data_IF_351832397071
#
_entry.id   IF_351832397071
#
_cell.length_a   1.000
_cell.length_b   1.000
_cell.length_c   1.000
_cell.angle_alpha   90.00
_cell.angle_beta   90.00
_cell.angle_gamma   90.00
#
_symmetry.space_group_name_H-M   'P 1'
#
loop_
_entity.id
_entity.type
_entity.pdbx_description
1 polymer ?
#
# COMPACT_ATOMS: atom_id res chain seq x y z
N UNK A 1 -17.63 -15.63 46.95
CA UNK A 1 -17.14 -15.32 45.40
C UNK A 1 -17.82 -13.80 45.12
N UNK A 2 -17.01 -13.35 44.92
CA UNK A 2 -16.92 -11.82 44.54
C UNK A 2 -17.16 -11.69 42.91
N UNK A 3 -18.07 -12.34 42.10
CA UNK A 3 -17.90 -11.68 40.60
C UNK A 3 -17.67 -10.21 40.57
N UNK A 4 -16.62 -10.11 40.41
CA UNK A 4 -16.27 -8.78 39.49
C UNK A 4 -16.98 -8.29 38.10
N UNK A 5 -17.79 -7.62 38.64
CA UNK A 5 -18.80 -6.88 37.66
C UNK A 5 -17.96 -5.71 36.21
N UNK A 6 -17.43 -6.62 35.38
CA UNK A 6 -16.35 -5.46 34.46
C UNK A 6 -17.41 -4.57 34.07
N UNK A 7 -16.56 -3.48 34.36
CA UNK A 7 -17.46 -2.15 34.11
C UNK A 7 -17.22 -1.80 32.72
N UNK A 8 -18.32 -0.98 32.12
CA UNK A 8 -18.49 -1.01 30.50
C UNK A 8 -17.53 0.39 29.80
N UNK A 9 -16.12 0.10 30.69
CA UNK A 9 -14.95 0.97 30.28
C UNK A 9 -13.88 0.38 29.66
N UNK A 10 -13.85 -1.39 29.57
CA UNK A 10 -12.79 -1.99 28.95
C UNK A 10 -12.71 -2.56 26.93
N UNK A 11 -13.73 -1.88 26.92
CA UNK A 11 -14.07 -1.95 25.62
C UNK A 11 -14.24 -1.14 24.41
N UNK A 12 -12.94 -0.25 24.51
CA UNK A 12 -11.64 0.36 23.29
C UNK A 12 -10.82 -0.56 23.68
N UNK A 13 -10.48 -1.98 23.83
CA UNK A 13 -9.35 -2.05 23.13
C UNK A 13 -9.20 -2.43 21.54
N UNK A 14 -8.36 -1.32 21.15
CA UNK A 14 -7.70 -1.53 19.68
C UNK A 14 -7.64 -2.79 19.21
N UNK A 15 -8.37 -3.54 19.04
CA UNK A 15 -8.22 -5.04 18.48
C UNK A 15 -8.02 -4.82 17.05
N UNK A 16 -6.80 -5.05 16.61
CA UNK A 16 -6.54 -4.67 14.90
C UNK A 16 -7.46 -5.78 14.45
N UNK A 17 -8.39 -5.00 13.97
CA UNK A 17 -9.52 -5.94 13.16
C UNK A 17 -8.91 -6.06 11.20
N UNK A 18 -7.50 -6.42 11.26
CA UNK A 18 -7.48 -6.19 10.11
C UNK A 18 -7.38 -7.45 9.43
N UNK A 19 -7.73 -8.94 10.50
CA UNK A 19 -8.24 -10.22 9.60
C UNK A 19 -9.59 -10.06 9.37
N UNK A 20 -10.51 -9.35 9.99
CA UNK A 20 -11.95 -9.12 9.55
C UNK A 20 -12.04 -8.17 8.25
N UNK A 21 -11.20 -7.25 8.14
CA UNK A 21 -10.84 -6.41 6.82
C UNK A 21 -10.30 -7.13 6.16
N UNK A 22 -9.70 -8.21 6.13
CA UNK A 22 -9.16 -8.84 5.13
C UNK A 22 -9.88 -9.83 4.41
N UNK A 23 -10.12 -10.88 5.56
CA UNK A 23 -11.55 -11.75 5.02
C UNK A 23 -12.67 -10.73 4.51
N UNK A 24 -13.22 -9.82 4.67
CA UNK A 24 -13.93 -9.08 4.00
C UNK A 24 -13.71 -8.52 2.31
N UNK A 25 -12.24 -8.19 2.59
CA UNK A 25 -11.88 -7.58 1.15
C UNK A 25 -11.92 -9.48 0.37
N UNK A 26 -10.92 -9.89 0.98
CA UNK A 26 -10.98 -11.30 0.05
C UNK A 26 -12.57 -11.58 -0.74
N UNK A 27 -13.67 -12.04 0.36
CA UNK A 27 -15.13 -12.49 0.13
C UNK A 27 -15.69 -11.25 -1.01
N UNK A 28 -15.37 -9.93 -1.35
CA UNK A 28 -15.98 -8.85 -1.75
C UNK A 28 -14.85 -9.33 -3.23
N UNK A 29 -13.80 -9.58 -3.50
CA UNK A 29 -12.75 -9.47 -4.51
C UNK A 29 -13.23 -10.90 -4.98
N UNK A 30 -13.52 -12.21 -4.31
CA UNK A 30 -13.85 -13.30 -4.86
C UNK A 30 -15.09 -13.05 -5.75
N UNK A 31 -16.25 -12.78 -5.40
CA UNK A 31 -17.24 -12.53 -5.56
C UNK A 31 -17.73 -11.00 -6.74
N UNK A 32 -16.80 -10.92 -7.05
CA UNK A 32 -16.59 -10.06 -7.92
C UNK A 32 -17.54 -8.31 -7.32
N UNK A 33 -17.35 -8.32 -5.62
CA UNK A 33 -18.31 -7.22 -5.37
C UNK A 33 -17.46 -6.10 -5.05
N UNK A 34 -16.44 -6.14 -5.53
CA UNK A 34 -15.29 -4.84 -5.03
C UNK A 34 -15.93 -3.59 -5.69
N UNK A 35 -16.26 -1.73 -4.69
CA UNK A 35 -16.52 -0.85 -4.79
C UNK A 35 -15.97 -0.25 -6.11
N UNK A 36 -15.87 -1.11 -7.29
CA UNK A 36 -14.99 -0.38 -8.22
C UNK A 36 -15.80 0.80 -9.01
N UNK A 37 -15.60 1.79 -9.72
CA UNK A 37 -16.20 2.79 -9.90
C UNK A 37 -17.19 2.54 -10.98
N UNK A 38 -17.32 1.34 -11.64
CA UNK A 38 -18.52 0.76 -12.97
C UNK A 38 -19.22 0.24 -11.79
N UNK A 39 -19.53 -0.12 -10.52
CA UNK A 39 -20.23 -0.70 -9.76
C UNK A 39 -21.10 0.66 -8.97
N UNK A 40 -20.53 1.84 -8.23
CA UNK A 40 -20.85 3.01 -8.00
C UNK A 40 -20.95 4.28 -8.64
N UNK A 41 -21.00 4.07 -10.32
CA UNK A 41 -22.02 4.88 -11.23
C UNK A 41 -23.07 4.39 -11.58
N UNK A 42 -22.88 2.41 -10.88
CA UNK A 42 -24.45 1.83 -11.33
C UNK A 42 -25.50 1.99 -10.37
N UNK A 43 -24.88 1.80 -9.01
CA UNK A 43 -25.46 2.13 -7.69
C UNK A 43 -25.93 3.91 -7.55
N UNK A 44 -25.15 4.69 -7.87
CA UNK A 44 -24.99 5.90 -7.53
C UNK A 44 -24.08 6.81 -8.54
N UNK A 45 -25.47 6.70 -9.61
CA UNK A 45 -25.28 7.59 -11.19
C UNK A 45 -25.04 9.46 -10.99
N UNK A 46 -25.98 9.68 -9.47
CA UNK A 46 -25.94 10.81 -9.38
C UNK A 46 -24.67 11.49 -8.73
N UNK A 47 -23.89 10.65 -8.44
CA UNK A 47 -22.81 11.25 -7.32
C UNK A 47 -21.73 10.21 -8.66
N UNK A 48 -21.66 9.55 -8.71
CA UNK A 48 -20.70 8.82 -10.10
C UNK A 48 -20.24 9.16 -11.88
N UNK A 49 -20.25 10.42 -12.30
CA UNK A 49 -21.15 10.54 -13.53
C UNK A 49 -20.01 9.95 -14.41
N UNK A 50 -19.00 9.50 -14.21
CA UNK A 50 -17.38 8.42 -14.95
C UNK A 50 -17.34 7.35 -14.03
N UNK A 51 -17.49 6.60 -14.79
CA UNK A 51 -16.61 4.81 -14.33
C UNK A 51 -15.12 4.74 -14.98
N UNK A 52 -14.84 5.71 -15.41
CA UNK A 52 -13.53 5.56 -16.42
C UNK A 52 -12.01 5.28 -14.85
N UNK A 53 -10.88 4.69 -14.74
CA UNK A 53 -10.10 4.73 -13.67
C UNK A 53 -9.34 6.04 -13.03
N UNK A 54 -9.05 6.27 -12.26
CA UNK A 54 -9.08 7.63 -11.44
C UNK A 54 -7.59 8.28 -11.83
N UNK A 55 -6.85 6.77 -11.85
CA UNK A 55 -5.04 6.65 -11.87
C UNK A 55 -5.15 6.93 -13.61
N UNK A 56 -5.59 6.83 -14.35
CA UNK A 56 -4.94 6.72 -15.64
C UNK A 56 -6.34 7.78 -16.63
N UNK A 57 -7.29 7.77 -15.99
CA UNK A 57 -8.34 8.30 -17.10
C UNK A 57 -8.45 7.92 -18.66
N UNK A 58 -8.73 6.48 -18.99
CA UNK A 58 -8.11 6.10 -20.03
C UNK A 58 -9.27 5.13 -20.29
N UNK A 59 -9.54 3.73 -19.73
CA UNK A 59 -10.37 2.56 -19.34
C UNK A 59 -11.23 2.73 -18.45
N UNK A 60 -11.91 2.27 -18.62
CA UNK A 60 -13.53 1.45 -17.58
C UNK A 60 -12.75 1.14 -16.34
N UNK A 61 -13.18 1.46 -14.87
CA UNK A 61 -12.67 0.87 -13.99
C UNK A 61 -13.48 -0.13 -13.93
N UNK A 62 -13.55 -1.12 -13.93
CA UNK A 62 -13.83 -2.98 -14.09
C UNK A 62 -12.97 -3.27 -12.10
N UNK A 63 -13.05 -4.77 -12.22
CA UNK A 63 -12.41 -5.06 -10.86
C UNK A 63 -10.98 -5.45 -11.42
N UNK A 64 -11.03 -5.64 -12.72
CA UNK A 64 -9.25 -6.16 -13.23
C UNK A 64 -8.60 -4.98 -13.64
N UNK A 65 -9.04 -3.89 -13.75
CA UNK A 65 -8.40 -2.93 -14.22
C UNK A 65 -7.84 -2.08 -12.98
N UNK A 66 -8.72 -2.24 -12.11
CA UNK A 66 -8.75 -1.80 -10.63
C UNK A 66 -6.91 -2.23 -10.49
N UNK A 67 -6.35 -3.27 -10.53
CA UNK A 67 -5.61 -4.36 -10.08
C UNK A 67 -4.54 -3.86 -11.63
N UNK A 68 -4.66 -4.29 -12.76
CA UNK A 68 -3.95 -4.21 -13.65
C UNK A 68 -3.68 -2.72 -14.48
N UNK A 69 -4.12 -1.89 -14.24
CA UNK A 69 -3.79 -0.57 -14.50
C UNK A 69 -2.66 -0.08 -14.53
N UNK A 70 -1.92 0.41 -15.94
CA UNK A 70 -0.51 1.07 -16.29
C UNK A 70 0.39 1.62 -15.19
N UNK A 71 -0.63 3.08 -14.74
CA UNK A 71 -0.14 3.60 -13.57
C UNK A 71 -0.25 3.29 -12.36
N UNK A 72 -1.07 1.96 -12.22
CA UNK A 72 -0.87 1.51 -10.39
C UNK A 72 -0.01 0.44 -10.51
N UNK A 73 1.63 0.30 -11.73
CA UNK A 73 2.56 -0.57 -11.85
C UNK A 73 3.45 0.57 -10.72
N UNK A 74 3.97 -0.14 -9.96
CA UNK A 74 5.15 0.32 -9.31
C UNK A 74 5.85 0.43 -9.60
N UNK A 75 6.79 0.92 -10.67
CA UNK A 75 8.31 0.58 -11.06
C UNK A 75 8.88 0.26 -9.71
N UNK A 76 9.39 -0.80 -9.67
CA UNK A 76 9.85 -1.76 -8.93
C UNK A 76 11.34 -0.99 -8.93
N UNK A 77 12.07 -0.90 -10.04
CA UNK A 77 13.31 0.25 -10.43
C UNK A 77 13.36 1.25 -10.21
N UNK A 78 12.54 2.02 -9.90
CA UNK A 78 12.44 3.68 -9.51
C UNK A 78 12.32 3.25 -7.95
N UNK A 79 11.09 2.81 -7.48
CA UNK A 79 11.41 2.16 -6.12
C UNK A 79 12.76 1.45 -5.05
N UNK A 80 13.58 0.87 -6.02
CA UNK A 80 15.11 0.54 -5.74
C UNK A 80 15.66 1.78 -5.42
N UNK A 81 15.66 2.50 -6.78
CA UNK A 81 16.12 4.36 -6.75
C UNK A 81 16.14 5.06 -5.77
N UNK A 82 14.74 4.89 -5.15
CA UNK A 82 14.45 6.56 -4.52
C UNK A 82 14.79 5.72 -3.02
N UNK A 83 14.62 4.39 -2.76
CA UNK A 83 14.90 3.76 -1.51
C UNK A 83 17.07 3.84 -1.45
N UNK A 84 17.50 4.02 -2.12
CA UNK A 84 19.23 3.61 -2.40
C UNK A 84 19.46 5.37 -2.28
N UNK A 85 18.53 6.38 -2.66
CA UNK A 85 18.61 7.96 -2.66
C UNK A 85 18.41 7.94 -1.23
N UNK A 86 17.70 7.47 -0.56
CA UNK A 86 17.24 7.92 0.95
C UNK A 86 18.14 7.48 1.84
N UNK A 87 18.49 5.97 1.85
CA UNK A 87 20.01 5.56 2.34
C UNK A 87 20.81 6.38 1.94
N UNK A 88 20.95 6.78 0.68
CA UNK A 88 22.64 8.03 0.57
C UNK A 88 22.38 8.88 2.18
N UNK A 89 21.28 9.77 1.46
CA UNK A 89 20.94 10.90 2.15
C UNK A 89 21.23 10.62 3.43
N UNK A 90 20.13 9.96 4.27
CA UNK A 90 20.17 9.69 5.98
C UNK A 90 21.76 9.66 6.09
N UNK A 91 22.51 8.86 5.13
CA UNK A 91 23.66 8.30 5.61
C UNK A 91 25.27 9.55 5.41
N UNK A 92 25.21 10.25 4.36
CA UNK A 92 25.66 11.36 4.53
C UNK A 92 25.65 12.27 5.83
N UNK A 93 24.36 12.21 5.83
CA UNK A 93 24.27 13.38 7.39
C UNK A 93 24.89 13.11 8.68
N UNK A 94 25.48 12.11 8.67
CA UNK A 94 25.89 10.94 9.75
C UNK A 94 27.47 10.35 10.07
N UNK A 95 28.08 10.40 8.74
CA UNK A 95 29.21 10.30 8.72
C UNK A 95 30.30 11.33 8.22
N UNK A 96 31.14 12.21 9.38
CA UNK A 96 32.34 12.48 8.93
C UNK A 96 33.06 11.37 10.20
N UNK A 97 34.08 11.12 9.33
CA UNK A 97 35.19 9.77 10.10
C UNK A 97 34.90 8.40 9.13
N UNK A 98 36.00 7.57 9.56
CA UNK A 98 36.04 6.77 9.00
C UNK A 98 34.65 5.45 8.84
N UNK A 99 34.07 5.16 9.18
CA UNK A 99 33.03 4.83 9.20
C UNK A 99 31.99 4.90 7.25
N UNK A 100 32.74 6.08 6.99
CA UNK A 100 32.39 6.48 5.39
C UNK A 100 32.83 5.29 4.69
N UNK A 101 34.08 4.70 4.66
CA UNK A 101 34.94 4.00 3.61
C UNK A 101 34.37 2.45 3.40
N UNK A 102 33.49 2.06 4.91
CA UNK A 102 32.91 0.89 4.63
C UNK A 102 31.34 0.97 4.04
N UNK A 103 30.84 2.46 4.07
CA UNK A 103 29.61 2.51 3.70
C UNK A 103 29.56 2.64 2.09
N UNK A 104 30.67 3.25 2.09
CA UNK A 104 30.67 3.20 0.03
C UNK A 104 30.91 1.95 -0.63
N UNK A 105 31.28 0.84 0.50
CA UNK A 105 31.47 -0.40 -0.11
C UNK A 105 30.09 -1.27 -0.35
N UNK A 106 29.30 -1.16 1.12
CA UNK A 106 27.93 -1.66 1.22
C UNK A 106 27.16 -0.66 -0.05
N UNK A 107 27.26 0.25 -0.33
CA UNK A 107 26.47 0.87 -1.28
C UNK A 107 26.59 0.08 -2.48
N UNK A 108 27.87 0.29 -3.12
CA UNK A 108 28.69 -0.11 -4.40
C UNK A 108 28.09 -1.76 -4.87
N UNK A 109 27.49 -2.15 -3.69
CA UNK A 109 27.09 -3.93 -3.60
C UNK A 109 25.66 -3.90 -3.68
N UNK A 110 24.64 -2.49 -3.04
CA UNK A 110 23.49 -2.35 -3.08
C UNK A 110 23.04 -2.21 -4.44
N UNK A 111 23.95 -1.48 -5.13
CA UNK A 111 23.74 -1.31 -6.76
C UNK A 111 23.77 -2.01 -7.27
N UNK A 112 24.75 -3.27 -7.12
CA UNK A 112 25.13 -4.37 -7.79
C UNK A 112 23.89 -5.69 -7.40
N UNK A 113 23.39 -5.16 -6.63
CA UNK A 113 22.09 -6.71 -6.39
C UNK A 113 21.19 -6.47 -7.73
N UNK A 114 21.37 -7.43 -8.53
CA UNK A 114 20.21 -7.74 -9.71
C UNK A 114 18.64 -8.35 -8.63
N UNK A 115 17.74 -7.80 -8.86
CA UNK A 115 16.62 -8.49 -8.95
C UNK A 115 15.91 -8.62 -10.01
N UNK A 116 15.61 -10.09 -10.33
CA UNK A 116 14.99 -10.72 -11.53
C UNK A 116 13.32 -9.71 -11.63
#
# INVERSE_FOLDING_TARGET
MLLRQKTVEDKWNNHDNKETQQRAFNVKLFNNELPTLEKLKDRFSKIYENDSCIRCNLEKEDQVYVLTCPKNLIDIHSCRNKLIKLLVNKTTTVACGDTCKNMCKTLEALKKLHIP
#
